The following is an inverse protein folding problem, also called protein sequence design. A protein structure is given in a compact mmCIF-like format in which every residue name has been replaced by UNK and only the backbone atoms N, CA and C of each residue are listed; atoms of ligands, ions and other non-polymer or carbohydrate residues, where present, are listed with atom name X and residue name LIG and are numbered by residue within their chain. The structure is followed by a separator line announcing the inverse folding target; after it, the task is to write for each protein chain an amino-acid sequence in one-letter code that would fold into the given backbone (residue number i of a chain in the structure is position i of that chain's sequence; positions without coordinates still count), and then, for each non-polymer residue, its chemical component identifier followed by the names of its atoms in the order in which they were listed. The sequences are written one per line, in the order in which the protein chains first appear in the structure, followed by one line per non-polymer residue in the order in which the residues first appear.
data_IF_391078516700
#
_entry.id   IF_391078516700
#
_cell.length_a   1.000
_cell.length_b   1.000
_cell.length_c   1.000
_cell.angle_alpha   90.00
_cell.angle_beta   90.00
_cell.angle_gamma   90.00
#
_symmetry.space_group_name_H-M   'P 1'
#
loop_
_entity.id
_entity.type
_entity.pdbx_description
1 polymer ?
#
# COMPACT_ATOMS: atom_id res chain seq x y z
N UNK A 1 -7.04 29.74 -1.64
CA UNK A 1 -6.69 29.51 -3.28
C UNK A 1 -5.57 28.79 -3.08
N UNK A 2 -4.45 29.35 -2.53
CA UNK A 2 -3.15 28.63 -1.95
C UNK A 2 -3.49 27.78 -1.46
N UNK A 3 -4.33 27.87 0.36
CA UNK A 3 -4.85 26.98 1.03
C UNK A 3 -5.16 25.52 0.51
N UNK A 4 -6.56 25.98 -0.48
CA UNK A 4 -7.17 24.68 -0.97
C UNK A 4 -6.19 23.85 -1.72
N UNK A 5 -5.38 24.19 -2.63
CA UNK A 5 -4.34 23.84 -3.63
C UNK A 5 -3.30 22.88 -2.64
N UNK A 6 -3.14 23.32 -1.51
CA UNK A 6 -1.99 22.61 -0.51
C UNK A 6 -3.08 21.58 -0.17
N UNK A 7 -3.85 21.70 0.53
CA UNK A 7 -4.73 20.69 1.17
C UNK A 7 -5.11 19.52 0.01
N UNK A 8 -5.47 19.93 -1.01
CA UNK A 8 -5.10 18.96 -2.29
C UNK A 8 -4.08 17.95 -2.43
N UNK A 9 -3.16 18.84 -2.72
CA UNK A 9 -1.47 17.77 -2.35
C UNK A 9 -0.83 16.83 -1.52
N UNK A 10 -1.83 17.82 -0.16
CA UNK A 10 -1.61 16.76 0.81
C UNK A 10 -2.82 15.53 0.79
N UNK A 11 -3.32 15.60 0.27
CA UNK A 11 -4.25 13.92 0.33
C UNK A 11 -3.69 13.51 -0.82
N UNK A 12 -3.32 14.42 -1.75
CA UNK A 12 -2.93 13.20 -2.97
C UNK A 12 -1.09 12.45 -3.15
N UNK A 13 -0.57 13.22 -2.68
CA UNK A 13 0.73 12.45 -2.06
C UNK A 13 0.66 11.10 -1.32
N UNK A 14 0.02 11.01 -0.18
CA UNK A 14 -0.29 9.51 0.33
C UNK A 14 -0.66 8.53 -0.67
N UNK A 15 -2.07 8.88 -1.11
CA UNK A 15 -2.48 8.46 -2.32
C UNK A 15 -1.77 7.70 -3.25
N UNK A 16 -0.66 8.69 -4.41
CA UNK A 16 0.03 8.23 -4.95
C UNK A 16 1.54 7.44 -4.35
N UNK A 17 1.94 7.43 -3.02
CA UNK A 17 2.90 6.35 -2.39
C UNK A 17 2.39 5.60 -2.10
N UNK A 18 1.07 4.93 -1.92
CA UNK A 18 0.14 4.28 -1.33
C UNK A 18 0.47 3.15 -2.10
N UNK A 19 -0.24 3.30 -3.64
CA UNK A 19 -0.49 2.87 -4.88
C UNK A 19 1.11 2.48 -5.48
N UNK A 20 1.99 3.22 -5.32
CA UNK A 20 3.34 2.67 -5.33
C UNK A 20 3.31 1.78 -4.83
N UNK A 21 3.58 2.18 -3.39
CA UNK A 21 3.80 0.70 -2.51
C UNK A 21 3.09 -0.34 -2.92
N UNK A 22 1.73 -0.34 -3.16
CA UNK A 22 0.78 -1.77 -3.77
C UNK A 22 1.26 -2.39 -4.69
N UNK A 23 1.69 -1.58 -5.90
CA UNK A 23 2.17 -2.07 -6.98
C UNK A 23 3.50 -2.50 -7.22
N UNK A 24 4.61 -1.98 -6.55
CA UNK A 24 6.04 -2.44 -6.14
C UNK A 24 5.59 -4.25 -5.14
N UNK A 25 4.57 -3.97 -4.78
CA UNK A 25 4.53 -5.15 -3.65
C UNK A 25 3.94 -6.21 -4.73
N UNK A 26 3.22 -6.11 -5.23
CA UNK A 26 1.83 -6.62 -6.26
C UNK A 26 3.12 -7.65 -7.70
N UNK A 27 3.98 -6.48 -8.04
CA UNK A 27 4.72 -6.97 -9.03
C UNK A 27 5.81 -7.42 -8.86
N UNK A 28 6.31 -7.34 -7.54
CA UNK A 28 7.34 -8.07 -7.20
C UNK A 28 7.22 -9.59 -6.32
N UNK A 29 5.50 -9.80 -6.10
CA UNK A 29 5.34 -10.76 -5.83
C UNK A 29 5.24 -11.44 -4.27
N UNK A 30 5.40 -9.79 -3.97
CA UNK A 30 5.95 -10.03 -2.42
C UNK A 30 4.24 -9.74 -1.69
N UNK A 31 3.83 -10.51 -0.48
CA UNK A 31 3.03 -10.99 -0.37
C UNK A 31 2.49 -12.10 1.02
N UNK A 32 1.45 -12.33 1.52
CA UNK A 32 1.23 -13.89 2.42
C UNK A 32 1.72 -14.73 1.40
N UNK A 33 2.03 -15.48 2.48
CA UNK A 33 2.85 -16.81 2.13
C UNK A 33 2.73 -18.20 3.20
N UNK A 34 3.22 -19.57 2.90
CA UNK A 34 3.05 -20.52 3.78
C UNK A 34 4.55 -21.11 3.98
N UNK A 35 4.62 -21.15 5.63
CA UNK A 35 6.17 -21.30 5.76
C UNK A 35 6.03 -23.12 5.55
N UNK A 36 7.61 -23.08 5.83
CA UNK A 36 7.70 -25.25 6.14
C UNK A 36 6.67 -25.54 6.96
N UNK A 37 6.74 -24.86 7.96
CA UNK A 37 5.44 -25.28 8.98
C UNK A 37 4.08 -25.67 8.39
N UNK A 38 4.10 -24.58 7.15
CA UNK A 38 2.19 -24.23 6.87
C UNK A 38 1.70 -23.63 7.97
N UNK A 39 2.32 -22.22 8.14
CA UNK A 39 2.17 -21.18 8.79
C UNK A 39 1.83 -19.83 8.31
N UNK A 40 1.20 -19.21 8.17
CA UNK A 40 0.46 -17.71 7.15
C UNK A 40 1.46 -16.76 8.36
N UNK A 41 2.65 -16.30 6.69
CA UNK A 41 3.07 -15.28 7.12
C UNK A 41 3.22 -14.31 6.07
N UNK A 42 4.16 -13.22 6.46
CA UNK A 42 4.33 -12.21 5.37
C UNK A 42 3.01 -10.97 5.39
N UNK A 43 2.43 -9.89 4.70
CA UNK A 43 1.37 -9.30 4.42
C UNK A 43 1.19 -8.82 3.22
N UNK A 44 -0.09 -8.74 2.97
CA UNK A 44 -0.63 -8.74 1.26
C UNK A 44 0.02 -7.19 0.97
N UNK A 45 0.07 -7.19 -0.22
CA UNK A 45 0.57 -5.88 -1.56
C UNK A 45 -0.84 -5.05 -0.71
N UNK A 46 -1.73 -5.22 -0.35
CA UNK A 46 -2.96 -4.21 -0.13
C UNK A 46 -2.67 -3.75 1.43
N UNK A 47 -2.63 -4.80 2.34
CA UNK A 47 -1.74 -4.61 2.98
C UNK A 47 -0.99 -3.39 3.67
N UNK A 48 0.35 -3.53 3.07
CA UNK A 48 1.34 -2.34 2.62
C UNK A 48 1.08 -1.01 1.99
N UNK A 49 0.32 -0.98 1.28
CA UNK A 49 -0.73 0.43 0.50
C UNK A 49 -1.41 0.93 1.31
N UNK A 50 -2.57 -0.11 1.76
CA UNK A 50 -3.47 0.51 2.60
C UNK A 50 -3.02 1.14 4.03
N UNK A 51 -1.13 0.78 4.68
CA UNK A 51 -0.90 1.54 5.71
C UNK A 51 -0.22 2.72 5.34
N UNK A 52 0.66 2.89 4.29
CA UNK A 52 1.05 4.00 3.59
C UNK A 52 -0.39 4.86 3.37
N UNK A 53 -1.34 4.56 3.14
CA UNK A 53 -2.25 6.00 2.36
C UNK A 53 -2.32 6.27 3.98
N UNK A 54 -2.77 5.74 4.96
CA UNK A 54 -3.35 6.31 6.13
C UNK A 54 -2.29 6.55 7.10
N UNK A 55 -1.17 5.98 6.94
CA UNK A 55 0.21 6.35 7.86
C UNK A 55 1.64 6.41 7.14
N UNK A 56 1.16 7.35 6.04
CA UNK A 56 2.39 7.70 5.03
C UNK A 56 3.97 7.72 5.85
N UNK A 57 3.75 8.64 6.84
CA UNK A 57 5.10 9.03 7.37
C UNK A 57 5.96 7.67 8.10
N UNK A 58 4.86 6.88 8.18
CA UNK A 58 5.77 5.80 9.24
C UNK A 58 5.81 4.38 8.56
N UNK A 59 4.71 3.90 7.52
CA UNK A 59 4.91 3.06 6.56
C UNK A 59 5.62 3.09 4.97
N UNK A 60 6.04 4.19 4.67
CA UNK A 60 6.30 4.51 3.70
C UNK A 60 8.16 3.86 3.80
N UNK A 61 8.59 4.66 4.95
CA UNK A 61 9.96 4.09 5.23
C UNK A 61 10.32 2.97 5.46
N UNK A 62 9.15 2.58 6.51
CA UNK A 62 9.32 1.06 7.18
C UNK A 62 9.43 -0.12 6.29
N UNK A 63 8.23 0.12 5.09
CA UNK A 63 8.74 -0.31 3.63
C UNK A 63 10.01 -0.66 2.81
N UNK A 64 10.02 0.47 2.60
CA UNK A 64 12.02 1.36 2.10
C UNK A 64 13.05 0.14 2.73
N UNK A 65 12.81 0.22 4.10
CA UNK A 65 13.87 -0.23 4.80
C UNK A 65 13.56 -1.85 4.59
N UNK A 66 12.55 -2.28 4.75
CA UNK A 66 12.51 -3.83 4.53
C UNK A 66 12.37 -4.73 2.88
N UNK A 67 12.02 -3.44 2.07
CA UNK A 67 11.58 -3.78 0.80
C UNK A 67 13.00 -5.10 0.62
N UNK A 68 14.21 -4.79 0.48
CA UNK A 68 14.99 -5.75 -0.07
C UNK A 68 14.97 -7.13 0.65
N UNK A 69 14.61 -7.37 1.86
CA UNK A 69 14.08 -8.49 2.29
C UNK A 69 12.96 -9.13 2.23
N UNK A 70 12.17 -8.27 2.17
CA UNK A 70 10.75 -8.96 1.35
C UNK A 70 11.15 -9.31 -0.16
N UNK A 71 11.89 -8.49 -0.77
CA UNK A 71 12.42 -8.87 -2.10
C UNK A 71 12.74 -10.15 -2.28
N UNK A 72 13.58 -10.39 -1.24
CA UNK A 72 14.27 -11.84 -1.00
C UNK A 72 13.50 -13.31 -0.50
N UNK A 73 12.53 -13.02 0.55
CA UNK A 73 11.52 -13.70 0.61
C UNK A 73 10.66 -14.02 -0.46
N UNK A 74 10.09 -13.48 -1.67
CA UNK A 74 9.60 -13.22 -2.38
C UNK A 74 9.88 -14.66 -3.60
N UNK A 75 11.25 -14.25 -3.45
CA UNK A 75 11.82 -15.03 -4.53
C UNK A 75 11.83 -16.44 -3.97
N UNK A 76 11.85 -16.86 -2.98
CA UNK A 76 11.52 -18.43 -2.10
C UNK A 76 10.08 -18.70 -2.55
N UNK A 77 9.39 -17.52 -1.92
CA UNK A 77 7.89 -17.91 -1.59
C UNK A 77 7.00 -16.85 -2.27
N UNK A 78 7.10 -16.57 -3.80
CA UNK A 78 6.32 -15.94 -4.58
C UNK A 78 4.85 -15.72 -4.36
N UNK A 79 3.88 -15.25 -3.65
CA UNK A 79 2.88 -14.80 -3.36
C UNK A 79 1.95 -14.77 -4.74
N UNK A 80 0.70 -15.23 -4.53
CA UNK A 80 -0.20 -15.10 -5.84
C UNK A 80 -1.05 -14.38 -5.57
N UNK A 81 -1.43 -13.02 -5.27
CA UNK A 81 -2.31 -11.77 -5.17
C UNK A 81 -2.97 -11.69 -5.99
N UNK A 82 -4.51 -10.84 -6.30
CA UNK A 82 -5.32 -11.09 -7.14
C UNK A 82 -5.14 -9.21 -6.92
N UNK A 83 -5.02 -8.81 -8.82
CA UNK A 83 -4.25 -7.21 -8.89
C UNK A 83 -5.96 -6.45 -8.62
N UNK A 84 -7.28 -7.39 -9.30
CA UNK A 84 -8.10 -6.46 -9.65
C UNK A 84 -8.90 -6.01 -8.07
N UNK A 85 -8.96 -7.33 -7.26
CA UNK A 85 -9.15 -6.78 -5.82
C UNK A 85 -8.61 -5.73 -5.11
N UNK A 86 -7.18 -6.03 -5.10
CA UNK A 86 -6.25 -4.86 -4.74
C UNK A 86 -6.83 -3.54 -5.45
N UNK A 87 -6.70 -3.11 -6.07
CA UNK A 87 -7.09 -1.84 -7.11
C UNK A 87 -8.62 -1.30 -6.33
N UNK A 88 -9.54 -2.18 -6.43
CA UNK A 88 -10.38 -1.93 -6.35
C UNK A 88 -10.42 -1.63 -4.86
N UNK A 89 -10.06 -2.21 -3.71
CA UNK A 89 -9.79 -1.54 -2.42
C UNK A 89 -9.12 -0.48 -2.49
N UNK A 90 -7.91 -0.10 -3.20
CA UNK A 90 -6.91 0.68 -2.64
C UNK A 90 -8.11 2.22 -3.11
N UNK A 91 -8.58 1.68 -4.51
CA UNK A 91 -9.58 2.91 -5.29
C UNK A 91 -10.44 3.72 -4.38
N UNK A 92 -11.42 2.65 -3.76
CA UNK A 92 -12.19 2.97 -2.86
C UNK A 92 -11.92 3.54 -1.27
N UNK A 93 -10.36 3.36 -0.96
CA UNK A 93 -10.39 4.03 0.35
C UNK A 93 -9.72 5.03 0.11
N UNK A 94 -8.79 5.56 -1.45
CA UNK A 94 -8.30 6.61 -1.59
C UNK A 94 -9.58 7.68 -1.98
N UNK A 95 -10.63 7.33 -2.61
CA UNK A 95 -12.30 7.93 -2.68
C UNK A 95 -12.76 8.16 -1.69
N UNK A 96 -12.76 7.04 -0.24
CA UNK A 96 -13.19 8.05 0.85
C UNK A 96 -12.32 8.97 1.76
N UNK A 97 -10.71 8.94 1.43
CA UNK A 97 -9.90 9.83 1.75
C UNK A 97 -10.06 11.07 1.40
N UNK A 98 -10.34 11.06 0.51
CA UNK A 98 -10.40 12.49 -0.80
C UNK A 98 -11.80 13.06 -0.49
N UNK A 99 -12.99 12.20 -0.04
CA UNK A 99 -14.19 12.84 0.21
C UNK A 99 -14.14 13.47 1.50
N UNK A 100 -13.53 12.36 2.54
CA UNK A 100 -13.66 13.28 4.02
C UNK A 100 -12.75 14.19 4.62
N UNK A 101 -11.49 14.46 3.45
CA UNK A 101 -10.68 15.80 3.89
C UNK A 101 -11.25 16.94 2.91
N UNK A 102 -11.91 16.51 1.85
CA UNK A 102 -12.00 17.88 0.59
C UNK A 102 -13.76 18.60 0.51
N UNK A 103 -14.49 17.51 0.83
CA UNK A 103 -15.79 17.75 1.14
C UNK A 103 -16.47 16.95 2.42
N UNK A 104 -16.35 16.53 3.02
CA UNK A 104 -16.76 16.91 4.42
C UNK A 104 -16.58 17.83 4.89
N UNK A 105 -18.07 19.01 4.91
CA UNK A 105 -18.03 20.44 5.23
C UNK A 105 -18.74 19.94 6.53
#
# INVERSE_FOLDING_TARGET
MESELSSFFFTLIPIAAAFWVYFDAYHNRIGTYRDELNRLRGHSPVWWGTLTLLLLIIFLPLYLIQRKALLEIAKEHPANSDMSIGILVMSILSGLMIWYYNFNY
#
